data_IF_983237847156
#
_entry.id   IF_983237847156
#
_cell.length_a   1.000
_cell.length_b   1.000
_cell.length_c   1.000
_cell.angle_alpha   90.00
_cell.angle_beta   90.00
_cell.angle_gamma   90.00
#
_symmetry.space_group_name_H-M   'P 1'
#
loop_
_entity.id
_entity.type
_entity.pdbx_description
1 polymer ?
#
# COMPACT_ATOMS: atom_id res chain seq x y z
N UNK A 1 85.36 5.28 -4.70
CA UNK A 1 84.53 5.15 -4.12
C UNK A 1 83.09 4.65 -4.26
N UNK A 2 82.60 3.81 -5.15
CA UNK A 2 81.52 2.73 -4.64
C UNK A 2 80.53 3.39 -4.43
N UNK A 3 79.63 3.51 -5.20
CA UNK A 3 78.71 2.62 -5.97
C UNK A 3 77.12 3.00 -6.14
N UNK A 4 76.87 2.99 -8.15
CA UNK A 4 75.29 3.37 -7.97
C UNK A 4 74.67 2.23 -7.63
N UNK A 5 73.30 2.62 -7.09
CA UNK A 5 72.36 1.08 -7.02
C UNK A 5 71.09 1.88 -7.50
N UNK A 6 71.16 1.72 -8.84
CA UNK A 6 70.04 1.51 -9.85
C UNK A 6 69.47 -0.05 -10.13
N UNK A 7 68.64 -0.18 -8.92
CA UNK A 7 67.80 -2.03 -9.28
C UNK A 7 66.73 -1.65 -10.38
N UNK A 8 67.22 -2.55 -10.98
CA UNK A 8 66.40 -2.91 -12.39
C UNK A 8 65.32 -4.04 -12.08
N UNK A 9 64.93 -4.35 -13.23
CA UNK A 9 63.88 -5.66 -13.38
C UNK A 9 62.36 -5.76 -12.84
N UNK A 10 61.38 -6.59 -13.22
CA UNK A 10 60.93 -6.71 -14.21
C UNK A 10 59.23 -6.95 -14.70
N UNK A 11 59.21 -7.07 -16.06
CA UNK A 11 58.43 -6.92 -17.13
C UNK A 11 57.70 -8.34 -16.58
N UNK A 12 56.50 -8.11 -16.43
CA UNK A 12 55.70 -9.30 -16.95
C UNK A 12 54.13 -9.25 -17.18
N UNK A 13 53.66 -9.29 -18.33
CA UNK A 13 53.05 -9.76 -19.66
C UNK A 13 52.18 -10.77 -18.79
N UNK A 14 50.96 -10.88 -18.50
CA UNK A 14 50.18 -11.97 -18.54
C UNK A 14 48.62 -11.29 -19.14
N UNK A 15 48.75 -11.90 -20.56
CA UNK A 15 47.35 -11.96 -20.55
C UNK A 15 46.26 -12.75 -19.69
N UNK A 16 44.81 -11.97 -19.90
CA UNK A 16 43.61 -12.73 -18.29
C UNK A 16 42.20 -11.95 -19.44
N UNK A 17 41.84 -12.68 -20.30
CA UNK A 17 40.63 -12.97 -20.67
C UNK A 17 39.49 -13.44 -19.10
N UNK A 18 38.66 -12.75 -18.86
CA UNK A 18 37.18 -13.74 -18.07
C UNK A 18 36.72 -12.54 -17.30
N UNK A 19 35.18 -13.05 -18.17
CA UNK A 19 33.67 -13.12 -17.58
C UNK A 19 34.22 -11.62 -17.34
N UNK A 20 32.77 -10.61 -18.15
CA UNK A 20 31.76 -10.04 -17.76
C UNK A 20 30.56 -11.16 -17.25
N UNK A 21 30.19 -10.91 -16.30
CA UNK A 21 28.78 -11.46 -15.46
C UNK A 21 28.76 -12.04 -14.87
N UNK A 22 28.04 -10.10 -13.86
CA UNK A 22 27.05 -10.17 -12.41
C UNK A 22 26.13 -9.16 -12.55
N UNK A 23 25.31 -8.86 -13.73
CA UNK A 23 23.88 -7.99 -13.83
C UNK A 23 22.47 -8.05 -14.98
N UNK A 24 22.97 -9.50 -15.71
CA UNK A 24 21.79 -10.10 -16.36
C UNK A 24 21.04 -10.89 -15.91
N UNK A 25 21.67 -11.88 -14.43
CA UNK A 25 21.09 -12.63 -14.01
C UNK A 25 19.61 -12.25 -13.04
N UNK A 26 20.14 -11.66 -12.43
CA UNK A 26 18.76 -10.62 -11.90
C UNK A 26 17.91 -10.02 -12.72
N UNK A 27 17.96 -9.54 -13.47
CA UNK A 27 16.85 -8.71 -14.27
C UNK A 27 15.98 -10.55 -15.59
N UNK A 28 16.96 -11.25 -15.84
CA UNK A 28 16.06 -12.32 -15.75
C UNK A 28 15.44 -12.75 -15.30
N UNK A 29 16.12 -12.88 -14.16
CA UNK A 29 14.93 -14.17 -13.08
C UNK A 29 13.55 -13.10 -12.19
N UNK A 30 13.91 -11.98 -12.60
CA UNK A 30 13.15 -11.20 -12.38
C UNK A 30 12.08 -10.38 -13.12
N UNK A 31 12.24 -10.93 -14.61
CA UNK A 31 11.42 -11.25 -15.99
C UNK A 31 11.16 -12.59 -15.77
N UNK A 32 11.33 -13.45 -15.55
CA UNK A 32 10.72 -14.77 -15.55
C UNK A 32 9.70 -14.78 -14.09
N UNK A 33 9.89 -14.40 -13.34
CA UNK A 33 9.05 -14.38 -12.35
C UNK A 33 7.67 -13.02 -12.22
N UNK A 34 8.00 -11.78 -12.99
CA UNK A 34 6.97 -11.44 -13.58
C UNK A 34 6.35 -11.55 -14.77
N UNK A 35 6.78 -12.48 -15.52
CA UNK A 35 6.38 -12.97 -16.68
C UNK A 35 5.25 -14.05 -16.19
N UNK A 36 6.15 -14.99 -15.26
CA UNK A 36 5.02 -16.05 -14.19
C UNK A 36 3.69 -15.79 -14.03
N UNK A 37 4.16 -14.70 -13.32
CA UNK A 37 2.75 -13.78 -12.19
C UNK A 37 1.88 -13.37 -13.37
N UNK A 38 2.51 -12.93 -14.11
CA UNK A 38 1.32 -12.08 -15.24
C UNK A 38 0.64 -13.20 -16.42
N UNK A 39 0.94 -14.79 -16.23
CA UNK A 39 0.69 -15.49 -16.96
C UNK A 39 -0.58 -16.42 -16.12
N UNK A 40 -0.54 -16.31 -15.16
CA UNK A 40 -1.50 -17.25 -14.38
C UNK A 40 -2.66 -17.29 -14.21
N UNK A 41 -3.56 -15.63 -14.10
CA UNK A 41 -4.75 -15.11 -13.68
C UNK A 41 -4.99 -14.61 -14.97
N UNK A 42 -6.11 -15.46 -15.88
CA UNK A 42 -7.22 -14.57 -16.48
C UNK A 42 -7.97 -13.55 -15.99
N UNK A 43 -7.72 -12.03 -16.20
CA UNK A 43 -8.46 -11.05 -14.93
C UNK A 43 -9.85 -11.68 -16.14
N UNK A 44 -11.13 -11.21 -15.37
CA UNK A 44 -12.24 -10.99 -15.84
C UNK A 44 -12.60 -9.86 -16.88
N UNK A 45 -12.67 -10.10 -18.29
CA UNK A 45 -13.73 -9.14 -19.18
C UNK A 45 -14.15 -7.54 -18.11
N UNK A 46 -14.71 -7.81 -17.28
CA UNK A 46 -15.09 -6.29 -16.60
C UNK A 46 -13.70 -5.37 -16.63
N UNK A 47 -13.25 -6.22 -15.23
CA UNK A 47 -11.64 -5.98 -14.14
C UNK A 47 -10.86 -5.73 -15.63
N UNK A 48 -10.54 -6.41 -16.63
CA UNK A 48 -9.79 -5.68 -17.93
C UNK A 48 -10.36 -4.32 -18.66
N UNK A 49 -11.25 -4.16 -18.94
CA UNK A 49 -12.41 -3.38 -19.23
C UNK A 49 -11.79 -1.82 -18.73
N UNK A 50 -12.07 -2.28 -17.31
CA UNK A 50 -12.12 -0.97 -16.33
C UNK A 50 -10.62 -0.69 -15.78
N UNK A 51 -9.56 -1.56 -15.65
CA UNK A 51 -8.53 -1.75 -15.87
C UNK A 51 -7.81 -0.49 -16.84
N UNK A 52 -8.07 -0.64 -18.30
CA UNK A 52 -7.85 -0.52 -19.30
C UNK A 52 -8.18 1.06 -19.23
N UNK A 53 -9.49 0.71 -19.16
CA UNK A 53 -10.28 2.78 -18.88
C UNK A 53 -9.75 3.57 -18.23
N UNK A 54 -9.13 2.90 -16.59
CA UNK A 54 -8.20 4.02 -15.91
C UNK A 54 -6.78 4.17 -16.21
N UNK A 55 -6.14 3.22 -16.69
CA UNK A 55 -4.66 3.56 -17.23
C UNK A 55 -4.56 4.05 -18.35
N UNK A 56 -5.69 4.20 -19.33
CA UNK A 56 -5.82 5.34 -20.62
C UNK A 56 -6.59 7.06 -20.58
N UNK A 57 -6.60 7.07 -19.10
CA UNK A 57 -6.67 8.21 -18.55
C UNK A 57 -5.30 9.20 -17.63
N UNK A 58 -4.28 7.50 -17.26
CA UNK A 58 -3.03 8.26 -16.33
C UNK A 58 -2.24 9.27 -16.64
N UNK A 59 -2.24 9.45 -18.27
CA UNK A 59 -1.43 10.40 -18.74
C UNK A 59 -1.73 11.77 -18.50
N UNK A 60 -3.13 11.55 -18.17
CA UNK A 60 -3.97 13.49 -18.06
C UNK A 60 -3.39 13.76 -16.21
N UNK A 61 -3.01 12.69 -15.92
CA UNK A 61 -2.88 12.88 -13.93
C UNK A 61 -1.76 12.82 -13.64
N UNK A 62 -0.80 12.47 -14.54
CA UNK A 62 0.45 11.98 -13.88
C UNK A 62 1.58 12.97 -13.88
N UNK A 63 1.28 14.41 -13.88
CA UNK A 63 2.07 15.58 -13.71
C UNK A 63 1.75 16.04 -12.17
N UNK A 64 0.32 15.55 -11.80
CA UNK A 64 -0.26 16.23 -10.92
C UNK A 64 0.54 15.07 -9.79
N UNK A 65 0.06 16.08 -8.38
CA UNK A 65 0.85 15.67 -6.64
C UNK A 65 -0.16 14.38 -6.68
N UNK A 66 0.63 13.85 -5.77
CA UNK A 66 0.41 12.19 -5.82
C UNK A 66 -1.44 12.28 -4.83
N UNK A 67 -1.74 13.18 -4.12
CA UNK A 67 -2.71 13.40 -3.73
C UNK A 67 -4.37 13.17 -4.95
N UNK A 68 -4.07 13.93 -5.45
CA UNK A 68 -4.78 14.60 -6.69
C UNK A 68 -4.90 13.04 -8.00
N UNK A 69 -4.04 12.78 -7.72
CA UNK A 69 -4.13 11.44 -9.12
C UNK A 69 -4.88 9.96 -7.86
N UNK A 70 -4.60 10.02 -6.21
CA UNK A 70 -5.42 9.63 -5.85
C UNK A 70 -6.60 9.80 -5.96
N UNK A 71 -7.41 10.62 -5.70
CA UNK A 71 -8.30 11.88 -5.65
C UNK A 71 -9.51 10.69 -7.19
N UNK A 72 -8.56 11.36 -7.99
CA UNK A 72 -9.15 10.99 -9.75
C UNK A 72 -9.38 9.47 -9.78
N UNK A 73 -7.98 8.42 -9.53
CA UNK A 73 -8.33 7.46 -9.50
C UNK A 73 -9.40 6.46 -8.27
N UNK A 74 -9.28 6.90 -7.32
CA UNK A 74 -10.72 6.73 -6.39
C UNK A 74 -11.91 6.77 -7.04
N UNK A 75 -12.30 7.49 -7.69
CA UNK A 75 -13.58 7.95 -8.57
C UNK A 75 -14.26 7.06 -8.68
N UNK A 76 -12.93 6.45 -9.74
CA UNK A 76 -13.60 5.98 -10.62
C UNK A 76 -13.98 4.03 -10.32
N UNK A 77 -13.80 4.04 -8.99
CA UNK A 77 -14.43 2.85 -8.34
C UNK A 77 -15.51 3.66 -7.23
N UNK A 78 -16.60 4.34 -7.39
CA UNK A 78 -17.75 5.04 -6.84
C UNK A 78 -18.89 4.15 -7.29
N UNK A 79 -19.64 3.79 -6.67
CA UNK A 79 -20.63 2.62 -6.56
C UNK A 79 -20.16 1.55 -6.81
N UNK A 80 -18.98 0.98 -7.12
CA UNK A 80 -18.63 -0.46 -7.10
C UNK A 80 -19.13 -1.29 -5.31
N UNK A 81 -19.33 -2.62 -5.70
CA UNK A 81 -20.29 -3.21 -4.36
C UNK A 81 -18.90 -3.15 -3.33
N UNK A 82 -19.29 -3.28 -2.48
CA UNK A 82 -18.86 -4.19 -0.85
C UNK A 82 -18.72 -5.67 -1.25
N UNK A 83 -17.87 -6.06 -1.18
CA UNK A 83 -17.46 -7.52 -0.67
C UNK A 83 -16.16 -7.94 -0.12
N UNK A 84 -16.62 -8.43 1.19
CA UNK A 84 -15.87 -8.89 2.28
C UNK A 84 -14.84 -10.28 1.53
N UNK A 85 -13.85 -10.54 2.03
CA UNK A 85 -12.59 -11.58 2.33
C UNK A 85 -12.37 -11.64 0.80
N UNK A 86 -12.49 -10.98 -0.14
CA UNK A 86 -11.93 -11.02 -1.56
C UNK A 86 -10.51 -11.78 -1.62
N UNK A 87 -9.71 -11.74 -1.00
CA UNK A 87 -8.15 -12.17 -0.82
C UNK A 87 -8.10 -13.56 -0.83
N UNK A 88 -7.41 -14.10 -1.35
CA UNK A 88 -7.14 -15.95 -1.02
C UNK A 88 -6.03 -16.22 -0.77
N UNK A 89 -5.97 -17.42 0.22
CA UNK A 89 -4.41 -17.25 0.64
C UNK A 89 -4.40 -17.69 2.57
N UNK A 90 -3.78 -18.56 3.03
CA UNK A 90 -3.98 -18.76 4.55
C UNK A 90 -2.47 -19.76 4.58
N UNK A 91 -2.42 -20.41 5.62
CA UNK A 91 -1.65 -21.45 6.27
C UNK A 91 -1.93 -22.60 5.40
N UNK A 92 -3.23 -23.01 4.76
CA UNK A 92 -2.95 -24.56 4.55
C UNK A 92 -3.45 -24.28 2.77
N UNK A 93 -4.02 -22.78 2.64
CA UNK A 93 -4.14 -22.43 0.95
C UNK A 93 -2.82 -21.64 0.09
N UNK A 94 -2.14 -22.00 -0.76
CA UNK A 94 -1.50 -21.20 -1.32
C UNK A 94 -2.05 -20.20 -1.37
N UNK A 95 -1.09 -18.58 -1.86
CA UNK A 95 -1.88 -17.08 -1.37
C UNK A 95 -1.81 -17.11 -3.10
N UNK A 96 -2.68 -16.09 -3.15
CA UNK A 96 -2.73 -15.86 -4.99
C UNK A 96 -2.80 -14.05 -5.05
N UNK A 97 -2.25 -14.05 -6.27
CA UNK A 97 -2.80 -12.06 -6.75
C UNK A 97 -4.13 -12.00 -6.95
N UNK A 98 -5.07 -11.90 -6.35
CA UNK A 98 -6.61 -11.75 -6.64
C UNK A 98 -6.56 -10.47 -6.94
N UNK A 99 -6.89 -10.19 -8.76
CA UNK A 99 -7.93 -8.80 -8.95
C UNK A 99 -8.78 -9.18 -9.28
N UNK A 100 -10.40 -8.59 -8.78
CA UNK A 100 -11.61 -8.55 -9.45
C UNK A 100 -12.00 -7.13 -8.75
N UNK A 101 -12.42 -6.35 -9.89
CA UNK A 101 -12.75 -4.91 -9.62
C UNK A 101 -14.40 -4.51 -9.63
N UNK A 102 -15.43 -6.08 -9.51
CA UNK A 102 -16.77 -5.90 -9.63
C UNK A 102 -17.22 -6.24 -8.25
N UNK A 103 -15.98 -5.85 -6.61
CA UNK A 103 -16.38 -5.98 -5.55
C UNK A 103 -14.85 -5.92 -4.50
N UNK A 104 -15.30 -4.69 -3.78
CA UNK A 104 -14.10 -4.35 -3.25
C UNK A 104 -14.21 -4.37 -1.64
N UNK A 105 -13.28 -4.76 -1.04
CA UNK A 105 -13.13 -4.37 0.43
C UNK A 105 -12.51 -3.38 1.02
N UNK A 106 -12.25 -2.43 1.68
CA UNK A 106 -11.69 -1.13 2.08
C UNK A 106 -10.20 -1.38 2.02
N UNK A 107 -9.53 -2.43 2.39
CA UNK A 107 -8.10 -3.00 1.98
C UNK A 107 -7.68 -2.87 0.68
N UNK A 108 -8.59 -3.81 -0.08
CA UNK A 108 -8.22 -4.10 -1.70
C UNK A 108 -8.60 -2.76 -2.38
N UNK A 109 -9.33 -2.15 -1.87
CA UNK A 109 -9.61 -0.54 -2.69
C UNK A 109 -8.44 0.15 -2.89
N UNK A 110 -7.56 0.34 -1.65
CA UNK A 110 -6.46 1.08 -1.20
C UNK A 110 -5.43 0.45 -2.10
N UNK A 111 -5.13 -0.67 -2.04
CA UNK A 111 -4.37 -1.70 -2.51
C UNK A 111 -4.58 -0.66 -4.32
N UNK A 112 -5.42 -1.24 -4.56
CA UNK A 112 -6.04 -0.74 -6.00
C UNK A 112 -5.63 0.51 -6.91
N UNK A 113 -6.28 1.54 -5.71
CA UNK A 113 -6.07 2.97 -6.19
C UNK A 113 -4.27 3.13 -6.30
N UNK A 114 -3.85 2.79 -5.20
CA UNK A 114 -2.32 3.11 -5.17
C UNK A 114 -1.25 2.63 -6.08
N UNK A 115 -2.09 0.90 -6.26
CA UNK A 115 -1.01 0.15 -7.57
C UNK A 115 -1.28 1.02 -8.73
N UNK A 116 -2.60 1.17 -9.07
CA UNK A 116 -2.83 2.03 -10.53
C UNK A 116 -2.48 3.41 -10.86
N UNK A 117 -2.13 4.31 -9.19
CA UNK A 117 -1.41 5.16 -9.59
C UNK A 117 0.12 5.32 -10.23
N UNK A 118 0.79 3.80 -9.71
CA UNK A 118 2.16 3.67 -9.35
C UNK A 118 2.44 2.95 -11.54
N UNK A 119 1.39 2.78 -12.29
CA UNK A 119 0.90 2.20 -13.53
C UNK A 119 0.76 3.02 -14.72
N UNK A 120 1.83 2.72 -15.52
CA UNK A 120 1.37 2.92 -16.84
C UNK A 120 0.73 1.98 -17.83
N UNK A 121 1.14 0.96 -17.34
CA UNK A 121 0.19 -0.26 -18.10
C UNK A 121 -0.30 -1.16 -17.42
N UNK A 122 -0.81 -2.45 -17.86
CA UNK A 122 -1.64 -3.38 -17.58
C UNK A 122 -0.32 -4.18 -16.58
N UNK A 123 0.87 -4.97 -17.10
CA UNK A 123 1.80 -5.29 -16.51
C UNK A 123 2.60 -4.57 -15.64
N UNK A 124 2.66 -3.23 -15.70
CA UNK A 124 2.93 -2.24 -14.27
C UNK A 124 2.42 -2.75 -13.08
N UNK A 125 0.69 -2.50 -13.19
CA UNK A 125 -0.12 -2.61 -12.32
C UNK A 125 0.06 -4.07 -11.65
N UNK A 126 0.03 -5.40 -12.75
CA UNK A 126 0.40 -6.22 -11.74
C UNK A 126 1.32 -6.54 -10.54
N UNK A 127 2.71 -5.96 -11.45
CA UNK A 127 3.73 -5.78 -10.44
C UNK A 127 3.35 -4.54 -9.25
N UNK A 128 2.88 -3.47 -9.25
CA UNK A 128 2.36 -2.24 -8.18
C UNK A 128 1.70 -3.22 -7.65
N UNK A 129 0.48 -3.76 -7.95
CA UNK A 129 -0.30 -4.19 -6.74
C UNK A 129 0.56 -5.46 -5.84
N UNK A 130 1.35 -6.31 -6.81
CA UNK A 130 2.10 -7.24 -5.84
C UNK A 130 3.17 -6.04 -4.78
N UNK A 131 3.81 -5.37 -4.98
CA UNK A 131 4.78 -4.38 -3.67
C UNK A 131 4.19 -3.79 -2.79
N UNK A 132 2.22 -3.25 -3.35
CA UNK A 132 1.63 -2.44 -2.56
C UNK A 132 1.02 -3.66 -2.12
N UNK A 133 0.34 -4.85 -1.79
CA UNK A 133 -0.23 -5.99 -1.16
C UNK A 133 0.75 -6.58 -0.32
N UNK A 134 1.87 -6.92 -0.60
CA UNK A 134 2.62 -8.09 -0.01
C UNK A 134 4.05 -7.40 0.15
N UNK A 135 4.73 -7.60 1.52
CA UNK A 135 5.74 -7.21 1.67
C UNK A 135 7.15 -7.57 0.88
N UNK A 136 8.22 -6.74 0.38
CA UNK A 136 9.48 -6.52 -0.59
C UNK A 136 8.65 -8.03 -2.08
N UNK A 137 7.30 -7.38 -2.35
CA UNK A 137 6.29 -8.33 -3.48
C UNK A 137 6.52 -9.85 -3.65
N UNK A 138 6.68 -10.39 -2.15
CA UNK A 138 6.91 -12.04 -2.38
C UNK A 138 5.25 -12.04 -1.65
N UNK A 139 4.54 -13.14 -2.69
CA UNK A 139 3.12 -13.68 -3.10
C UNK A 139 3.28 -14.60 -1.79
N UNK A 140 3.28 -14.32 -0.89
CA UNK A 140 2.75 -15.36 0.76
C UNK A 140 1.92 -14.87 1.29
N UNK A 141 1.17 -15.40 2.13
CA UNK A 141 -0.05 -15.18 2.76
C UNK A 141 0.75 -14.41 4.13
N UNK A 142 1.83 -14.99 4.61
CA UNK A 142 2.64 -14.45 5.71
C UNK A 142 3.25 -13.15 5.45
N UNK A 143 3.69 -13.01 4.41
CA UNK A 143 4.26 -11.83 3.26
C UNK A 143 2.85 -10.58 3.09
N UNK A 144 1.73 -10.82 3.57
CA UNK A 144 0.88 -9.85 2.71
C UNK A 144 0.80 -8.83 3.89
N UNK A 145 0.66 -7.61 3.44
CA UNK A 145 0.50 -6.43 4.44
C UNK A 145 -1.15 -6.41 4.75
N UNK A 146 -1.12 -7.39 6.40
CA UNK A 146 -2.35 -7.93 6.76
C UNK A 146 -2.98 -6.50 7.95
N UNK A 147 -2.37 -5.39 8.20
CA UNK A 147 -2.49 -4.64 9.22
C UNK A 147 -2.17 -2.98 8.26
N UNK A 148 -2.61 -1.79 8.48
CA UNK A 148 -2.76 -1.04 8.00
C UNK A 148 -1.46 -0.17 7.92
N UNK A 149 -1.31 -0.18 8.97
CA UNK A 149 0.37 0.43 9.30
C UNK A 149 1.48 -0.03 8.61
N UNK A 150 0.97 -1.77 7.96
CA UNK A 150 2.33 -1.39 7.58
C UNK A 150 2.92 -1.26 6.22
N UNK A 151 1.85 0.03 5.54
CA UNK A 151 2.14 0.30 4.44
C UNK A 151 3.21 1.80 4.79
N UNK A 152 3.20 1.86 6.04
CA UNK A 152 4.36 2.80 6.16
C UNK A 152 5.14 2.37 7.04
N UNK A 153 5.87 1.01 7.34
CA UNK A 153 6.11 0.30 8.01
C UNK A 153 6.94 -1.09 7.59
N UNK A 154 6.87 -1.63 7.11
CA UNK A 154 7.08 -2.90 6.97
C UNK A 154 7.91 -2.96 5.26
N UNK A 155 8.70 -4.03 4.96
CA UNK A 155 9.54 -3.80 4.05
C UNK A 155 10.18 -2.45 3.36
N UNK A 156 10.72 -3.05 2.29
CA UNK A 156 11.65 -2.11 1.49
C UNK A 156 11.04 -0.91 0.86
N UNK A 157 9.96 -1.42 0.29
CA UNK A 157 8.58 -1.04 -0.55
C UNK A 157 7.55 -0.49 0.23
N UNK A 158 7.87 0.96 0.41
CA UNK A 158 6.21 1.55 1.95
C UNK A 158 5.53 2.63 0.68
N UNK A 159 4.29 2.36 -0.01
CA UNK A 159 3.40 3.04 -0.36
C UNK A 159 3.36 4.43 0.13
N UNK A 160 3.09 4.38 1.52
CA UNK A 160 3.09 5.83 2.22
C UNK A 160 3.94 5.87 3.04
N UNK A 161 3.98 7.23 3.99
CA UNK A 161 4.46 7.67 5.16
C UNK A 161 3.34 8.18 6.47
N UNK A 162 4.05 7.97 7.66
CA UNK A 162 2.65 7.99 8.51
C UNK A 162 2.87 9.64 8.90
N UNK A 163 2.24 10.33 8.47
CA UNK A 163 2.36 11.95 9.18
C UNK A 163 1.02 12.28 10.10
N UNK A 164 0.59 11.60 11.33
CA UNK A 164 -0.16 11.23 11.79
C UNK A 164 -0.18 12.36 12.61
N UNK A 165 1.52 11.99 13.67
CA UNK A 165 2.25 13.22 14.69
C UNK A 165 2.33 14.58 13.81
N UNK A 166 2.72 14.50 12.70
CA UNK A 166 2.78 16.25 12.08
C UNK A 166 1.35 16.96 11.93
N UNK A 167 0.43 16.12 11.90
CA UNK A 167 -0.51 17.25 11.55
C UNK A 167 -1.34 17.25 12.50
N UNK A 168 -0.96 16.80 13.78
CA UNK A 168 -2.26 17.31 15.27
C UNK A 168 -0.87 17.39 16.71
N UNK A 169 -1.23 18.18 16.92
CA UNK A 169 -0.58 18.11 18.58
C UNK A 169 -1.11 17.18 19.46
N UNK A 170 -2.32 16.91 19.23
CA UNK A 170 -3.11 15.97 20.09
C UNK A 170 -2.82 14.37 19.77
N UNK A 171 -1.53 14.04 19.15
CA UNK A 171 -1.73 12.54 18.58
C UNK A 171 -1.10 12.00 19.55
N UNK A 172 -1.60 10.84 19.81
CA UNK A 172 -1.19 9.61 20.85
C UNK A 172 -0.75 9.01 20.45
N UNK A 173 0.33 8.15 21.00
CA UNK A 173 0.84 6.62 20.66
C UNK A 173 0.52 5.55 21.29
N UNK A 174 0.39 4.48 21.05
CA UNK A 174 -0.15 3.34 21.51
C UNK A 174 0.95 2.17 21.13
N UNK A 175 1.68 1.71 22.41
CA UNK A 175 2.04 0.20 21.75
C UNK A 175 1.30 -0.83 21.43
N UNK A 176 1.07 -1.73 20.65
CA UNK A 176 0.15 -2.60 20.37
C UNK A 176 0.92 -3.67 19.90
N UNK A 177 0.89 -4.62 20.29
CA UNK A 177 1.44 -6.49 19.44
C UNK A 177 0.07 -7.06 18.49
N UNK A 178 0.53 -6.21 17.67
CA UNK A 178 -0.41 -6.73 16.02
C UNK A 178 -0.46 -8.21 15.81
N UNK A 179 -1.56 -8.51 15.80
CA UNK A 179 -1.83 -9.80 15.72
C UNK A 179 -2.65 -10.65 16.89
N UNK A 180 -2.11 -10.47 17.97
CA UNK A 180 -2.41 -10.51 19.32
C UNK A 180 -3.60 -9.80 20.02
N UNK A 181 -4.73 -10.56 19.96
CA UNK A 181 -5.82 -10.41 21.06
C UNK A 181 -6.08 -10.53 22.38
N UNK A 182 -6.79 -9.80 23.18
CA UNK A 182 -6.75 -9.76 24.79
C UNK A 182 -6.40 -11.13 25.27
N UNK A 183 -7.15 -11.84 24.59
CA UNK A 183 -6.89 -13.42 25.26
C UNK A 183 -5.80 -13.91 25.00
N UNK A 184 -5.04 -13.22 24.17
CA UNK A 184 -3.44 -13.93 24.06
C UNK A 184 -3.60 -14.82 22.59
N UNK A 185 -4.94 -14.99 22.19
CA UNK A 185 -5.18 -15.86 20.99
C UNK A 185 -4.46 -14.68 19.72
N UNK A 186 -4.58 -15.50 18.62
CA UNK A 186 -3.88 -15.16 17.31
C UNK A 186 -5.97 -14.19 16.91
N UNK A 187 -5.30 -13.59 15.49
CA UNK A 187 -6.36 -12.90 15.21
C UNK A 187 -6.33 -13.46 13.08
N UNK A 188 -5.18 -14.03 13.13
CA UNK A 188 -4.31 -14.29 11.70
C UNK A 188 -3.87 -15.68 12.27
N UNK A 189 -4.04 -16.91 11.87
CA UNK A 189 -3.11 -18.06 12.53
C UNK A 189 -2.45 -17.72 11.97
N UNK A 190 -1.08 -18.25 12.19
CA UNK A 190 0.48 -18.41 12.11
C UNK A 190 1.09 -17.07 11.83
N UNK A 191 0.60 -16.12 11.54
CA UNK A 191 1.14 -14.49 11.46
C UNK A 191 1.64 -14.37 12.79
N UNK A 192 3.33 -13.83 12.52
CA UNK A 192 3.94 -13.07 13.62
C UNK A 192 3.33 -12.23 14.74
N UNK A 193 2.95 -12.16 16.06
CA UNK A 193 2.86 -11.01 16.54
C UNK A 193 4.04 -10.07 16.51
N UNK A 194 3.77 -8.66 15.50
CA UNK A 194 4.73 -7.96 15.64
C UNK A 194 4.36 -6.40 16.74
N UNK A 195 5.56 -5.70 17.04
CA UNK A 195 5.22 -5.08 18.20
C UNK A 195 5.23 -3.90 17.25
N UNK A 196 4.25 -2.87 17.85
CA UNK A 196 3.90 -1.54 16.66
C UNK A 196 3.49 -0.15 17.46
N UNK A 197 4.12 1.03 17.51
CA UNK A 197 3.93 1.86 17.52
C UNK A 197 2.56 2.26 17.04
N UNK A 198 1.37 2.55 17.16
CA UNK A 198 0.09 3.41 16.62
C UNK A 198 -0.15 4.47 17.09
N UNK A 199 0.04 5.67 16.34
CA UNK A 199 -0.50 6.96 16.18
C UNK A 199 -1.61 7.21 15.40
N UNK A 200 -2.32 7.97 16.45
CA UNK A 200 -3.72 8.21 16.45
C UNK A 200 -4.22 10.10 16.50
N UNK A 201 -4.90 10.34 15.87
CA UNK A 201 -5.66 11.76 16.44
C UNK A 201 -6.70 10.99 17.04
N UNK A 202 -7.35 11.52 18.67
CA UNK A 202 -8.41 11.25 18.97
C UNK A 202 -9.66 12.15 18.34
N UNK A 203 -10.84 11.47 17.79
CA UNK A 203 -12.21 11.84 17.12
C UNK A 203 -12.04 13.62 17.66
N UNK A 204 -12.40 13.68 19.09
CA UNK A 204 -12.40 15.21 19.49
C UNK A 204 -11.46 16.48 19.20
N UNK A 205 -10.25 15.87 18.65
CA UNK A 205 -9.51 16.48 18.28
C UNK A 205 -9.10 16.84 16.74
N UNK A 206 -10.07 16.34 15.81
CA UNK A 206 -10.11 16.48 14.45
C UNK A 206 -10.94 17.76 14.62
N UNK A 207 -10.13 18.79 14.25
CA UNK A 207 -10.79 20.20 14.55
C UNK A 207 -10.76 20.82 12.91
N UNK A 208 -11.05 21.89 12.45
CA UNK A 208 -11.03 22.90 11.37
C UNK A 208 -8.87 22.91 11.26
N UNK A 209 -8.05 22.89 12.31
CA UNK A 209 -6.27 22.88 12.04
C UNK A 209 -6.43 21.67 11.78
N UNK A 210 -6.66 20.38 12.22
CA UNK A 210 -6.31 19.02 11.75
C UNK A 210 -6.95 18.88 10.09
N UNK A 211 -8.01 19.35 9.56
CA UNK A 211 -9.03 19.32 8.53
C UNK A 211 -7.83 20.17 6.99
N UNK A 212 -7.17 21.00 7.56
CA UNK A 212 -6.57 22.39 7.15
C UNK A 212 -4.72 21.84 6.74
N UNK A 213 -4.65 20.30 7.55
CA UNK A 213 -3.48 19.92 7.25
C UNK A 213 -3.46 18.60 6.71
N UNK A 214 -4.44 18.33 6.20
CA UNK A 214 -4.92 17.07 5.57
C UNK A 214 -4.65 17.05 4.34
N UNK A 215 -4.09 16.12 3.14
CA UNK A 215 -4.27 16.76 1.94
C UNK A 215 -4.92 15.93 1.17
N UNK A 216 -6.02 16.48 -0.12
CA UNK A 216 -6.47 15.30 -0.72
C UNK A 216 -5.68 14.29 -1.28
N UNK A 217 -6.31 13.07 -0.92
CA UNK A 217 -5.86 11.32 -1.43
C UNK A 217 -5.08 11.13 -0.05
N UNK A 218 -5.22 12.07 1.12
CA UNK A 218 -4.42 11.20 1.94
C UNK A 218 -5.48 10.05 2.29
N UNK A 219 -4.74 8.72 2.79
CA UNK A 219 -4.99 7.11 3.29
C UNK A 219 -5.14 7.72 5.00
N UNK A 220 -6.47 7.61 5.37
CA UNK A 220 -7.24 7.58 6.48
C UNK A 220 -7.54 6.22 7.15
N UNK A 221 -7.17 5.75 8.09
CA UNK A 221 -7.49 4.85 9.03
C UNK A 221 -7.99 5.20 9.80
N UNK A 222 -9.27 4.56 10.62
CA UNK A 222 -9.88 4.46 11.33
C UNK A 222 -9.42 3.63 12.93
N UNK A 223 -8.88 4.29 13.67
CA UNK A 223 -8.13 3.67 14.63
C UNK A 223 -9.16 3.69 15.80
N UNK A 224 -8.89 1.83 16.43
CA UNK A 224 -9.33 1.03 17.10
C UNK A 224 -8.75 1.05 18.24
N UNK A 225 -9.47 0.79 19.56
CA UNK A 225 -8.99 0.51 21.16
C UNK A 225 -8.37 -1.11 21.15
N UNK A 226 -9.10 -2.07 20.07
CA UNK A 226 -8.95 -3.27 20.52
C UNK A 226 -7.29 -3.71 20.45
N UNK A 227 -7.26 -4.95 21.17
CA UNK A 227 -5.52 -4.94 21.15
C UNK A 227 -5.45 -5.98 20.12
N UNK A 228 -4.03 -5.91 19.47
CA UNK A 228 -3.85 -6.41 18.22
C UNK A 228 -4.28 -5.81 16.96
N UNK A 229 -4.74 -5.11 16.60
CA UNK A 229 -5.63 -4.33 15.75
C UNK A 229 -4.94 -2.55 15.66
N UNK A 230 -4.32 -2.30 14.27
CA UNK A 230 -4.39 -1.03 14.55
C UNK A 230 -5.24 -0.16 14.33
N UNK A 231 -6.08 -0.58 12.94
CA UNK A 231 -7.69 0.07 12.42
C UNK A 231 -8.69 -0.85 12.05
N UNK A 232 -9.96 -0.38 11.99
CA UNK A 232 -11.24 -1.18 11.78
C UNK A 232 -11.32 -1.22 10.43
N UNK A 233 -11.25 0.10 9.97
CA UNK A 233 -11.62 0.89 8.12
C UNK A 233 -10.61 1.53 8.13
N UNK A 234 -10.33 1.72 6.72
CA UNK A 234 -9.60 2.84 5.83
C UNK A 234 -10.52 3.72 4.62
N UNK A 235 -10.23 4.23 4.24
CA UNK A 235 -10.43 5.72 2.86
C UNK A 235 -9.47 6.38 2.62
N UNK A 236 -10.04 7.29 2.06
CA UNK A 236 -9.35 8.60 1.34
C UNK A 236 -9.92 9.88 1.93
N UNK A 237 -9.46 10.85 2.31
CA UNK A 237 -9.95 11.98 2.61
C UNK A 237 -9.81 12.93 1.29
N UNK A 238 -11.22 13.20 0.68
CA UNK A 238 -11.36 13.68 -0.37
C UNK A 238 -11.62 15.08 -0.12
N UNK A 239 -11.14 16.01 -1.31
CA UNK A 239 -12.32 17.59 -1.25
C UNK A 239 -13.24 17.55 -2.25
N UNK A 240 -14.59 18.23 -2.28
CA UNK A 240 -15.48 18.06 -2.90
C UNK A 240 -15.76 19.16 -3.10
N UNK A 241 -16.77 19.79 -4.06
CA UNK A 241 -17.42 20.98 -3.80
C UNK A 241 -18.07 21.10 -2.35
N UNK A 242 -18.83 19.65 -1.81
CA UNK A 242 -19.65 20.03 -1.00
C UNK A 242 -19.08 20.30 0.54
N UNK A 243 -17.65 19.73 0.77
CA UNK A 243 -16.54 19.69 1.36
C UNK A 243 -15.89 18.23 1.39
N UNK A 244 -15.14 18.36 2.60
CA UNK A 244 -14.47 16.95 2.90
C UNK A 244 -15.37 15.59 2.90
N UNK A 245 -15.14 14.05 2.25
CA UNK A 245 -15.14 13.57 2.51
C UNK A 245 -14.71 12.21 2.96
N UNK A 246 -14.60 11.09 3.49
CA UNK A 246 -14.36 9.93 3.40
C UNK A 246 -14.60 9.05 2.62
N UNK A 247 -13.83 9.06 1.11
CA UNK A 247 -14.63 7.85 0.05
C UNK A 247 -13.82 6.91 0.57
N UNK A 248 -14.63 5.77 0.84
CA UNK A 248 -14.54 4.67 1.44
C UNK A 248 -15.72 3.50 0.73
N UNK A 249 -14.72 2.39 0.74
CA UNK A 249 -15.64 0.69 0.34
C UNK A 249 -16.79 0.13 1.90
N UNK A 250 -17.56 0.90 1.71
CA UNK A 250 -18.53 0.41 3.26
C UNK A 250 -19.45 -0.89 2.92
N UNK A 251 -19.05 -1.34 4.24
CA UNK A 251 -19.56 -2.79 4.61
C UNK A 251 -21.40 -2.25 5.60
N UNK A 252 -21.21 -0.74 5.36
CA UNK A 252 -22.63 -0.66 5.96
C UNK A 252 -23.96 -0.77 5.48
N UNK A 253 -24.74 -1.48 6.08
CA UNK A 253 -26.19 -1.66 5.00
C UNK A 253 -26.71 -0.84 4.35
N UNK A 254 -26.80 0.48 4.82
CA UNK A 254 -27.33 1.47 4.23
C UNK A 254 -26.36 2.10 2.96
N UNK A 255 -25.16 1.47 2.62
CA UNK A 255 -24.18 2.07 0.97
C UNK A 255 -23.84 0.45 0.36
N UNK A 256 -23.42 -0.66 1.25
CA UNK A 256 -22.96 -1.68 0.42
C UNK A 256 -22.19 -1.66 -0.72
N UNK A 257 -21.24 -0.20 -0.81
CA UNK A 257 -20.46 -0.18 -2.00
C UNK A 257 -19.41 0.62 -1.81
N UNK A 258 -18.71 1.53 -2.33
CA UNK A 258 -18.17 2.72 -2.44
C UNK A 258 -18.30 4.21 -2.55
N UNK A 259 -18.48 4.78 -1.38
CA UNK A 259 -19.29 5.82 -1.03
C UNK A 259 -18.08 7.07 -0.78
N UNK A 260 -18.88 8.29 -1.09
CA UNK A 260 -18.18 9.25 -0.18
C UNK A 260 -19.13 9.60 1.46
N UNK A 261 -18.45 9.45 2.46
CA UNK A 261 -19.78 10.20 3.19
C UNK A 261 -18.55 11.36 4.30
N UNK A 262 -20.08 12.14 4.38
CA UNK A 262 -19.25 13.46 5.02
C UNK A 262 -18.22 13.52 6.31
N UNK A 263 -17.07 14.19 5.87
CA UNK A 263 -15.70 13.41 6.57
C UNK A 263 -16.07 13.59 8.10
N UNK A 264 -16.07 14.85 8.56
CA UNK A 264 -16.37 15.56 10.32
C UNK A 264 -17.58 14.70 10.71
N UNK A 265 -18.20 14.39 10.28
CA UNK A 265 -20.32 13.69 10.26
C UNK A 265 -19.08 12.31 10.96
N UNK A 266 -18.75 11.26 9.78
CA UNK A 266 -18.33 10.51 9.83
C UNK A 266 -17.19 9.91 10.83
N UNK A 267 -16.35 10.60 11.36
CA UNK A 267 -14.99 10.71 12.13
C UNK A 267 -15.34 10.79 13.35
N UNK A 268 -16.31 11.60 13.92
CA UNK A 268 -17.04 11.96 15.59
C UNK A 268 -17.41 11.04 15.71
N UNK A 269 -17.76 10.01 14.81
CA UNK A 269 -18.35 8.86 15.47
C UNK A 269 -17.37 7.30 15.99
N UNK A 270 -15.95 7.87 15.71
CA UNK A 270 -14.82 6.77 15.65
C UNK A 270 -14.11 7.52 16.77
N UNK A 271 -13.28 6.56 17.39
CA UNK A 271 -12.25 6.26 18.23
C UNK A 271 -11.25 7.39 17.60
N UNK A 272 -10.73 7.90 16.53
CA UNK A 272 -9.93 8.72 16.33
C UNK A 272 -9.59 8.08 14.62
N UNK A 273 -8.42 8.84 14.01
CA UNK A 273 -8.01 8.75 12.85
C UNK A 273 -6.36 8.33 13.03
N UNK A 274 -5.84 7.24 12.26
CA UNK A 274 -4.60 7.32 11.64
C UNK A 274 -4.34 8.18 10.32
N UNK A 275 -3.30 8.52 9.90
CA UNK A 275 -3.33 9.32 8.66
C UNK A 275 -2.04 8.83 7.84
N UNK A 276 -1.77 8.41 7.03
CA UNK A 276 -0.88 8.01 5.96
C UNK A 276 -0.98 8.79 4.86
N UNK A 277 0.47 9.38 4.34
CA UNK A 277 0.19 10.28 3.28
C UNK A 277 1.24 9.51 2.26
N UNK A 278 0.79 9.26 0.47
CA UNK A 278 1.47 9.06 -0.18
C UNK A 278 2.73 9.45 -0.65
N UNK A 279 3.98 8.43 -0.98
CA UNK A 279 5.06 9.36 -1.84
C UNK A 279 4.83 9.57 -2.97
N UNK A 280 5.24 10.39 -3.23
CA UNK A 280 5.53 11.29 -4.47
C UNK A 280 5.83 10.22 -5.72
#
# INVERSE_FOLDING_TARGET
MRTPYVFILMSMLLAGCGSSGATTGNHALERQQNAALTSGATLDPYTVEKLNAILQERPNYRLLPAGQQIGLISEAFLGTPYVANKLQGSLSTPEQLVVDFRGLDCFTYLDYVEALRQSAAQPDFMKNLLRTRYVDGDLDYLSRKHFYTDWAYSGTYKPAQDITAQISAHAVRREKRLNQKADGSAYLPGLPVVQRTVTYIPAGFIDKKVINRLHEGDFIGIYTPLAGLDVTHVGFFIMTDKGPVLRNASSHSGSQKVVDSPFLTYVANTPGIVVLRAKE
#
